data_IF_132594852736
#
_entry.id   IF_132594852736
#
_cell.length_a   1.000
_cell.length_b   1.000
_cell.length_c   1.000
_cell.angle_alpha   90.00
_cell.angle_beta   90.00
_cell.angle_gamma   90.00
#
_symmetry.space_group_name_H-M   'P 1'
#
loop_
_entity.id
_entity.type
_entity.pdbx_description
1 polymer ?
#
# COMPACT_ATOMS: atom_id res chain seq x y z
N UNK A 1 -20.22 8.01 -14.62
CA UNK A 1 -18.48 8.37 -14.20
C UNK A 1 -19.05 9.06 -12.48
N UNK A 2 -19.62 8.30 -11.65
CA UNK A 2 -19.53 8.35 -10.66
C UNK A 2 -18.66 7.44 -9.47
N UNK A 3 -18.04 6.97 -10.14
CA UNK A 3 -17.29 5.94 -8.97
C UNK A 3 -15.83 5.85 -8.79
N UNK A 4 -15.06 7.49 -9.09
CA UNK A 4 -14.19 7.92 -8.49
C UNK A 4 -14.15 8.75 -7.31
N UNK A 5 -14.20 8.10 -6.19
CA UNK A 5 -14.30 8.81 -5.32
C UNK A 5 -12.79 9.09 -4.63
N UNK A 6 -12.27 10.08 -3.86
CA UNK A 6 -10.86 10.45 -3.77
C UNK A 6 -10.12 9.22 -2.73
N UNK A 7 -10.89 8.55 -2.16
CA UNK A 7 -10.32 7.07 -1.11
C UNK A 7 -9.98 6.31 -1.88
N UNK A 8 -10.80 6.03 -3.26
CA UNK A 8 -10.53 5.00 -4.26
C UNK A 8 -9.32 5.66 -5.40
N UNK A 9 -8.93 6.52 -5.88
CA UNK A 9 -8.17 7.35 -6.06
C UNK A 9 -6.73 7.10 -5.44
N UNK A 10 -6.61 7.47 -3.93
CA UNK A 10 -5.36 7.15 -2.93
C UNK A 10 -5.46 5.94 -3.01
N UNK A 11 -6.30 4.75 -2.93
CA UNK A 11 -5.83 3.16 -3.16
C UNK A 11 -5.21 3.19 -4.32
N UNK A 12 -5.58 3.31 -5.72
CA UNK A 12 -5.35 3.11 -6.97
C UNK A 12 -3.72 3.68 -6.93
N UNK A 13 -3.49 5.09 -6.18
CA UNK A 13 -1.95 5.68 -6.26
C UNK A 13 -0.82 4.87 -5.74
N UNK A 14 -1.42 4.39 -4.27
CA UNK A 14 -0.71 3.54 -3.76
C UNK A 14 -0.30 2.26 -4.29
N UNK A 15 -1.71 1.23 -5.02
CA UNK A 15 -1.57 0.41 -5.25
C UNK A 15 -0.82 0.66 -6.47
N UNK A 16 -0.48 1.52 -7.54
CA UNK A 16 0.67 1.07 -8.44
C UNK A 16 1.86 1.63 -7.85
N UNK A 17 1.91 2.77 -6.48
CA UNK A 17 3.24 2.15 -6.13
C UNK A 17 3.60 1.33 -6.18
N UNK A 18 3.27 0.64 -5.35
CA UNK A 18 3.62 -0.94 -4.95
C UNK A 18 4.26 -1.27 -6.02
N UNK A 19 3.32 -1.63 -7.02
CA UNK A 19 3.41 -2.23 -8.59
C UNK A 19 5.01 -1.88 -9.01
N UNK A 20 5.17 -0.20 -8.96
CA UNK A 20 6.31 0.21 -9.52
C UNK A 20 7.52 -0.49 -8.76
N UNK A 21 7.30 -0.06 -7.47
CA UNK A 21 8.83 -0.88 -6.52
C UNK A 21 8.90 -2.64 -6.87
N UNK A 22 7.70 -3.17 -7.12
CA UNK A 22 8.10 -4.81 -7.25
C UNK A 22 8.54 -4.89 -8.67
N UNK A 23 8.08 -4.06 -9.91
CA UNK A 23 8.83 -4.31 -11.12
C UNK A 23 10.41 -3.97 -11.02
N UNK A 24 11.01 -2.46 -10.51
CA UNK A 24 12.02 -2.33 -10.07
C UNK A 24 12.69 -3.36 -9.43
N UNK A 25 12.25 -4.05 -8.20
CA UNK A 25 12.94 -4.98 -7.46
C UNK A 25 12.88 -6.39 -8.56
N UNK A 26 11.85 -6.64 -9.31
CA UNK A 26 12.07 -7.70 -10.33
C UNK A 26 12.63 -7.75 -11.35
N UNK A 27 13.49 -6.11 -11.90
CA UNK A 27 14.63 -5.90 -12.65
C UNK A 27 15.98 -5.65 -12.20
N UNK A 28 16.47 -6.41 -10.47
CA UNK A 28 17.39 -6.13 -10.20
C UNK A 28 17.64 -5.14 -9.58
N UNK A 29 17.52 -4.12 -9.88
CA UNK A 29 17.68 -2.39 -9.18
C UNK A 29 18.24 -2.73 -7.71
N UNK A 30 19.20 -2.52 -7.25
CA UNK A 30 20.19 -2.53 -6.06
C UNK A 30 18.98 -1.46 -5.41
N UNK A 31 17.57 -1.51 -5.32
CA UNK A 31 16.97 -1.08 -3.95
C UNK A 31 17.15 -2.59 -2.91
N UNK A 32 18.26 -1.94 -1.75
CA UNK A 32 18.22 -2.61 -0.71
C UNK A 32 16.29 -2.47 -0.01
N UNK A 33 16.10 -3.62 -0.27
CA UNK A 33 14.44 -3.90 -0.14
C UNK A 33 14.42 -3.22 1.51
N UNK A 34 15.43 -3.19 2.38
CA UNK A 34 15.46 -2.45 3.56
C UNK A 34 15.65 -1.23 3.63
N UNK A 35 15.51 -0.52 2.30
CA UNK A 35 16.13 1.31 1.86
C UNK A 35 14.89 0.88 1.88
N UNK A 36 13.60 0.44 1.11
CA UNK A 36 12.23 0.64 0.81
C UNK A 36 11.45 0.62 2.03
N UNK A 37 12.13 -0.44 2.97
CA UNK A 37 11.29 -0.88 4.59
C UNK A 37 10.44 -2.35 4.04
N UNK A 38 10.47 -2.79 2.50
CA UNK A 38 9.82 -4.11 2.52
C UNK A 38 10.46 -5.43 2.62
N UNK A 39 10.77 -5.92 3.65
CA UNK A 39 11.38 -7.27 3.46
C UNK A 39 10.34 -7.82 3.26
N UNK A 40 10.38 -7.73 2.02
CA UNK A 40 9.30 -8.78 1.02
C UNK A 40 9.94 -9.35 0.19
N UNK A 41 9.45 -10.34 -1.22
CA UNK A 41 9.95 -11.19 -2.32
C UNK A 41 8.55 -9.82 -3.36
N UNK A 42 9.58 -9.56 -4.30
CA UNK A 42 9.13 -8.27 -5.32
C UNK A 42 7.65 -9.33 -6.41
N UNK A 43 7.61 -10.99 -6.35
CA UNK A 43 6.36 -11.76 -6.79
C UNK A 43 4.90 -11.04 -6.10
N UNK A 44 5.07 -11.24 -4.18
CA UNK A 44 4.07 -10.30 -3.27
C UNK A 44 4.06 -9.37 -3.40
N UNK A 45 4.78 -8.25 -4.02
CA UNK A 45 4.50 -7.03 -4.16
C UNK A 45 3.89 -6.71 -4.93
N UNK A 46 4.07 -7.59 -6.06
CA UNK A 46 2.75 -7.09 -7.67
C UNK A 46 1.64 -7.81 -7.35
N UNK A 47 1.70 -9.38 -6.60
CA UNK A 47 0.07 -9.69 -6.33
C UNK A 47 -0.31 -8.63 -5.00
N UNK A 48 0.02 -8.00 -4.60
CA UNK A 48 -0.80 -6.90 -3.03
C UNK A 48 -0.70 -5.69 -3.76
N UNK A 49 -0.07 -5.30 -4.88
CA UNK A 49 -0.46 -4.12 -6.18
C UNK A 49 -1.00 -5.04 -6.57
N UNK A 50 -1.79 -5.71 -7.47
CA UNK A 50 -2.73 -6.26 -8.05
C UNK A 50 -4.41 -6.24 -7.52
N UNK A 51 -3.91 -6.75 -6.31
CA UNK A 51 -5.11 -6.88 -5.37
C UNK A 51 -5.52 -5.54 -4.64
N UNK A 52 -4.91 -4.46 -4.24
CA UNK A 52 -5.34 -3.62 -4.62
C UNK A 52 -5.94 -2.94 -5.57
N UNK A 53 -5.43 -2.30 -6.51
CA UNK A 53 -6.27 -2.38 -7.69
C UNK A 53 -7.67 -2.51 -7.78
N UNK A 54 -7.78 -3.87 -7.98
CA UNK A 54 -8.82 -4.97 -8.14
C UNK A 54 -10.27 -4.03 -7.21
N UNK A 55 -9.57 -3.84 -6.01
CA UNK A 55 -10.82 -3.72 -4.41
C UNK A 55 -11.23 -2.13 -4.75
N UNK A 56 -10.54 -1.08 -5.52
CA UNK A 56 -10.38 0.29 -5.61
C UNK A 56 -11.28 0.25 -6.93
N UNK A 57 -11.45 -1.14 -7.88
CA UNK A 57 -12.67 -1.13 -8.94
C UNK A 57 -13.62 -1.34 -7.97
N UNK A 58 -14.27 -2.06 -7.01
CA UNK A 58 -15.15 -2.63 -6.19
C UNK A 58 -16.49 -1.88 -6.38
N UNK A 59 -17.63 -2.41 -6.86
CA UNK A 59 -18.37 -1.33 -7.26
C UNK A 59 -19.85 -1.38 -5.72
N UNK A 60 -19.85 -2.21 -5.57
CA UNK A 60 -20.52 -1.97 -3.99
C UNK A 60 -20.04 -2.32 -2.46
N UNK A 61 -19.67 -1.30 -1.62
CA UNK A 61 -19.64 -1.83 -0.33
C UNK A 61 -20.53 -2.68 0.53
N UNK A 62 -20.51 -4.39 0.48
CA UNK A 62 -21.54 -4.90 1.66
C UNK A 62 -20.05 -5.29 2.69
N UNK A 63 -20.93 -6.32 3.57
CA UNK A 63 -20.01 -6.78 4.78
C UNK A 63 -18.80 -7.03 4.13
N UNK A 64 -18.97 -8.10 3.54
CA UNK A 64 -17.50 -8.51 2.86
C UNK A 64 -16.23 -7.69 2.86
N UNK A 65 -16.89 -6.14 1.94
CA UNK A 65 -16.04 -5.37 1.27
C UNK A 65 -15.54 -4.53 2.85
N UNK A 66 -16.17 -4.24 3.72
CA UNK A 66 -15.61 -3.62 5.09
C UNK A 66 -14.66 -4.74 5.41
N UNK A 67 -14.96 -5.97 6.10
CA UNK A 67 -14.19 -6.54 6.27
C UNK A 67 -12.84 -6.94 5.66
N UNK A 68 -12.64 -6.87 4.39
CA UNK A 68 -11.72 -6.43 3.18
C UNK A 68 -10.98 -5.54 3.23
N UNK A 69 -11.32 -4.02 3.38
CA UNK A 69 -10.86 -2.86 4.29
C UNK A 69 -10.22 -2.89 5.22
N UNK A 70 -11.00 -3.08 6.20
CA UNK A 70 -9.96 -3.68 7.38
C UNK A 70 -8.94 -4.32 7.53
N UNK A 71 -8.78 -5.30 6.92
CA UNK A 71 -7.81 -6.47 6.96
C UNK A 71 -6.79 -5.82 6.23
N UNK A 72 -7.07 -4.59 5.07
CA UNK A 72 -6.10 -4.13 4.58
C UNK A 72 -5.52 -2.98 5.01
N UNK A 73 -6.28 -2.57 5.89
CA UNK A 73 -6.26 -0.96 6.42
C UNK A 73 -4.91 -1.43 8.13
N UNK A 74 -5.61 -2.58 9.05
CA UNK A 74 -4.74 -3.40 9.46
C UNK A 74 -3.72 -3.93 8.68
N UNK A 75 -3.37 -5.18 7.83
CA UNK A 75 -2.13 -5.13 7.20
C UNK A 75 -1.29 -4.08 6.80
N UNK A 76 -1.59 -2.74 6.45
CA UNK A 76 -0.63 -1.15 5.69
C UNK A 76 -0.57 -0.80 7.27
N UNK A 77 -0.89 -0.80 8.63
CA UNK A 77 -1.22 -0.05 9.97
C UNK A 77 0.50 -1.33 10.17
N UNK A 78 0.47 -2.71 10.41
CA UNK A 78 1.24 -3.72 10.19
C UNK A 78 2.69 -3.68 9.61
N UNK A 79 2.56 -3.10 8.94
CA UNK A 79 3.59 -2.73 7.37
C UNK A 79 4.39 -1.58 8.03
N UNK A 80 3.62 -0.69 8.26
CA UNK A 80 3.85 0.83 8.84
C UNK A 80 4.68 0.80 10.13
N UNK A 81 4.12 -0.08 11.39
CA UNK A 81 5.09 -0.36 12.51
C UNK A 81 5.83 -1.08 12.28
N UNK A 82 6.16 -2.27 11.42
CA UNK A 82 6.83 -3.05 11.12
C UNK A 82 8.17 -2.18 10.82
N UNK A 83 8.27 -0.91 9.59
CA UNK A 83 9.16 0.26 8.84
C UNK A 83 9.49 0.46 10.19
N UNK A 84 8.72 1.23 11.10
CA UNK A 84 8.95 2.47 12.44
C UNK A 84 10.05 1.49 12.89
N UNK A 85 9.40 0.54 13.82
CA UNK A 85 10.80 -0.60 14.19
C UNK A 85 12.07 -0.92 13.78
N UNK A 86 12.03 -1.09 12.73
CA UNK A 86 13.37 -1.44 12.41
C UNK A 86 13.89 -0.59 11.59
N UNK A 87 13.48 0.60 11.27
CA UNK A 87 14.07 1.91 10.93
C UNK A 87 15.88 2.22 11.29
N UNK A 88 16.77 2.38 10.87
CA UNK A 88 18.01 2.82 11.00
C UNK A 88 17.95 4.17 11.13
N UNK A 89 17.74 4.89 12.36
CA UNK A 89 16.96 6.12 12.48
C UNK A 89 18.84 7.03 11.95
N UNK A 90 20.22 6.37 11.95
CA UNK A 90 20.92 6.74 11.99
C UNK A 90 21.86 6.82 10.60
N UNK A 91 21.12 6.00 9.22
CA UNK A 91 21.66 6.19 8.10
C UNK A 91 20.32 7.38 7.58
N UNK A 92 21.21 8.08 6.62
CA UNK A 92 20.28 9.20 5.51
C UNK A 92 19.45 8.71 4.69
N UNK A 93 19.90 7.42 4.21
CA UNK A 93 18.82 6.47 3.54
C UNK A 93 17.02 5.89 4.05
N UNK A 94 17.59 6.06 5.31
CA UNK A 94 16.25 5.73 6.60
C UNK A 94 15.03 6.58 5.53
N UNK A 95 15.37 8.18 5.65
CA UNK A 95 14.67 8.87 5.13
C UNK A 95 14.31 8.62 3.31
N UNK A 96 14.48 8.23 3.01
CA UNK A 96 14.57 7.75 1.09
C UNK A 96 13.63 6.29 1.67
N UNK A 97 13.43 5.77 2.67
CA UNK A 97 12.86 4.29 3.35
C UNK A 97 11.17 4.88 3.57
N UNK A 98 11.10 6.43 3.86
CA UNK A 98 9.75 6.78 3.95
C UNK A 98 8.98 6.49 2.76
N UNK A 99 9.92 6.64 1.67
CA UNK A 99 8.81 6.44 -0.39
C UNK A 99 8.41 4.91 -0.17
N UNK A 100 8.71 3.66 1.00
CA UNK A 100 7.97 2.61 1.49
C UNK A 100 6.54 2.09 2.18
N UNK A 101 6.65 3.55 2.98
CA UNK A 101 5.54 3.85 3.81
C UNK A 101 4.60 4.65 3.42
N UNK A 102 5.08 5.68 2.46
CA UNK A 102 3.58 6.44 1.67
C UNK A 102 3.05 5.34 1.01
N UNK A 103 2.95 4.41 0.29
CA UNK A 103 2.05 3.81 -0.67
C UNK A 103 1.14 2.81 0.67
N UNK A 104 1.52 2.40 1.59
CA UNK A 104 0.71 1.93 2.88
C UNK A 104 -0.07 2.80 3.74
N UNK A 105 -0.01 4.35 3.76
CA UNK A 105 -0.83 5.16 4.10
C UNK A 105 -1.69 5.59 2.91
N UNK A 106 -1.60 5.89 1.41
CA UNK A 106 -2.61 5.61 0.81
C UNK A 106 -3.65 5.00 0.62
N UNK A 107 -2.68 3.43 0.51
CA UNK A 107 -4.43 2.31 0.65
C UNK A 107 -4.47 2.11 2.26
N UNK A 108 -4.25 2.77 3.06
CA UNK A 108 -4.78 2.79 4.28
C UNK A 108 -5.93 3.66 4.79
N UNK A 109 -5.86 5.20 4.29
CA UNK A 109 -6.11 6.33 4.23
C UNK A 109 -7.57 6.07 2.98
N UNK A 110 -7.06 5.56 1.73
CA UNK A 110 -8.25 5.16 1.09
C UNK A 110 -9.24 4.09 1.70
N UNK A 111 -8.77 2.95 1.90
CA UNK A 111 -9.57 2.59 2.18
C UNK A 111 -10.73 2.40 2.82
N UNK A 112 -10.00 2.80 4.44
CA UNK A 112 -11.22 3.61 5.33
C UNK A 112 -12.19 4.46 4.67
N UNK A 113 -11.46 6.00 3.74
CA UNK A 113 -12.58 6.52 3.50
C UNK A 113 -12.92 6.13 2.05
N UNK A 114 -13.15 4.30 2.26
CA UNK A 114 -14.04 4.14 0.67
C UNK A 114 -15.19 3.48 1.80
N UNK A 115 -15.11 3.30 2.92
CA UNK A 115 -15.86 2.41 4.03
C UNK A 115 -16.76 3.48 4.23
N UNK A 116 -16.22 4.67 4.56
CA UNK A 116 -17.34 6.28 5.48
C UNK A 116 -17.89 7.08 4.54
N UNK A 117 -17.49 7.06 3.30
CA UNK A 117 -17.54 7.99 2.19
C UNK A 117 -19.17 7.55 1.69
N UNK A 118 -19.19 5.87 1.60
CA UNK A 118 -20.45 5.35 1.52
C UNK A 118 -21.59 5.17 1.97
N UNK A 119 -21.68 5.29 3.17
CA UNK A 119 -23.32 5.79 4.21
C UNK A 119 -23.02 7.00 3.80
#
# INVERSE_FOLDING_TARGET
MKNLTWSKILMFIGATWIIIIGILFAAGVPAKTLIYGWDTSWPVLLILGVLYILISLSVKPGFWSLLWALAITGLAVIFLIGFFVNADYQSPWTYLGYLGVIPNLFIGVGALGWIFVYE
#
